data_IF_285048864376
#
_entry.id   IF_285048864376
#
_cell.length_a   1.000
_cell.length_b   1.000
_cell.length_c   1.000
_cell.angle_alpha   90.00
_cell.angle_beta   90.00
_cell.angle_gamma   90.00
#
_symmetry.space_group_name_H-M   'P 1'
#
loop_
_entity.id
_entity.type
_entity.pdbx_description
1 polymer ?
#
# COMPACT_ATOMS: atom_id res chain seq x y z
N UNK A 1 87.79 -16.24 28.85
CA UNK A 1 86.69 -15.72 27.78
C UNK A 1 85.82 -16.41 26.98
N UNK A 2 84.69 -16.59 27.62
CA UNK A 2 83.97 -17.31 27.07
C UNK A 2 82.97 -16.44 26.05
N UNK A 3 82.74 -17.05 24.77
CA UNK A 3 81.96 -16.87 24.16
C UNK A 3 80.79 -17.60 24.28
N UNK A 4 79.64 -16.94 25.11
CA UNK A 4 78.10 -17.67 24.69
C UNK A 4 77.62 -16.99 23.66
N UNK A 5 77.17 -18.60 22.63
CA UNK A 5 76.45 -18.41 21.42
C UNK A 5 75.22 -18.19 21.68
N UNK A 6 74.26 -17.33 21.15
CA UNK A 6 72.86 -17.20 21.48
C UNK A 6 72.30 -18.09 20.71
N UNK A 7 71.56 -19.34 20.62
CA UNK A 7 70.79 -20.28 19.79
C UNK A 7 69.23 -19.50 19.46
N UNK A 8 69.00 -18.40 18.93
CA UNK A 8 67.81 -18.16 18.56
C UNK A 8 67.28 -19.15 18.09
N UNK A 9 66.27 -19.75 18.54
CA UNK A 9 65.19 -20.47 18.40
C UNK A 9 64.16 -19.89 17.12
N UNK A 10 64.45 -20.05 15.80
CA UNK A 10 63.45 -19.47 15.00
C UNK A 10 61.99 -20.56 15.30
N UNK A 11 61.16 -20.33 15.97
CA UNK A 11 59.57 -20.90 15.60
C UNK A 11 59.01 -20.82 14.35
N UNK A 12 59.21 -21.20 13.66
CA UNK A 12 58.55 -21.47 12.19
C UNK A 12 57.04 -22.02 12.56
N UNK A 13 56.38 -21.90 13.07
CA UNK A 13 54.82 -21.96 12.98
C UNK A 13 54.33 -21.87 11.13
N UNK A 14 54.37 -23.39 10.79
CA UNK A 14 54.03 -23.59 9.62
C UNK A 14 52.03 -23.41 9.87
N UNK A 15 51.56 -22.40 9.54
CA UNK A 15 50.45 -21.98 9.17
C UNK A 15 49.69 -23.45 7.88
N UNK A 16 49.67 -24.37 8.76
CA UNK A 16 48.88 -25.32 7.84
C UNK A 16 47.62 -24.97 7.37
N UNK A 17 47.78 -24.50 5.83
CA UNK A 17 46.55 -24.51 4.80
C UNK A 17 45.83 -25.90 4.69
N UNK A 18 44.76 -25.88 5.54
CA UNK A 18 44.25 -27.12 5.86
C UNK A 18 43.20 -27.22 4.00
N UNK A 19 43.69 -27.58 3.37
CA UNK A 19 42.73 -27.72 1.87
C UNK A 19 41.47 -27.91 2.17
N UNK A 20 40.85 -27.83 2.05
CA UNK A 20 39.13 -27.84 1.59
C UNK A 20 39.01 -29.62 1.02
N UNK A 21 38.21 -30.35 1.90
CA UNK A 21 37.99 -31.56 1.53
C UNK A 21 36.70 -31.88 0.62
N UNK A 22 36.94 -32.72 -0.56
CA UNK A 22 36.06 -33.21 -1.47
C UNK A 22 34.22 -32.89 -0.78
N UNK A 23 34.48 -33.96 0.45
CA UNK A 23 33.25 -34.13 1.13
C UNK A 23 32.74 -32.66 1.63
N UNK A 24 33.37 -31.73 1.85
CA UNK A 24 33.05 -30.30 2.76
C UNK A 24 32.82 -29.64 1.67
N UNK A 25 32.72 -29.45 0.25
CA UNK A 25 32.44 -29.32 -1.06
C UNK A 25 31.37 -29.85 -1.33
N UNK A 26 31.04 -30.76 -0.99
CA UNK A 26 29.54 -31.93 -1.46
C UNK A 26 28.64 -31.11 -0.17
N UNK A 27 28.79 -30.88 0.64
CA UNK A 27 27.60 -30.36 1.70
C UNK A 27 27.68 -29.17 1.62
N UNK A 28 28.74 -28.25 1.29
CA UNK A 28 28.26 -27.09 1.24
C UNK A 28 27.55 -26.55 0.14
N UNK A 29 27.66 -27.66 -1.47
CA UNK A 29 26.66 -27.63 -2.38
C UNK A 29 25.13 -28.16 -1.80
N UNK A 30 25.37 -29.17 -1.52
CA UNK A 30 23.85 -29.66 -0.63
C UNK A 30 22.91 -28.60 0.11
N UNK A 31 23.93 -27.84 0.94
CA UNK A 31 22.99 -26.96 1.80
C UNK A 31 22.84 -25.52 1.25
N UNK A 32 23.50 -25.05 -0.16
CA UNK A 32 23.48 -24.27 -0.55
C UNK A 32 22.05 -24.87 -1.79
N UNK A 33 22.28 -25.61 -1.92
CA UNK A 33 20.68 -26.35 -3.05
C UNK A 33 19.56 -26.27 -2.14
N UNK A 34 19.46 -26.39 -1.09
CA UNK A 34 18.24 -26.18 0.12
C UNK A 34 17.89 -25.07 0.27
N UNK A 35 18.68 -24.22 0.52
CA UNK A 35 18.49 -22.78 0.77
C UNK A 35 17.74 -22.03 -0.75
N UNK A 36 18.21 -22.42 -1.39
CA UNK A 36 17.80 -21.74 -3.13
C UNK A 36 16.71 -22.64 -3.21
N UNK A 37 16.25 -23.67 -2.40
CA UNK A 37 14.67 -24.02 -2.97
C UNK A 37 13.73 -23.44 -2.07
N UNK A 38 14.51 -23.19 -0.71
CA UNK A 38 13.27 -22.42 0.27
C UNK A 38 13.09 -21.34 -0.36
N UNK A 39 14.02 -20.45 -0.31
CA UNK A 39 14.46 -19.49 -0.90
C UNK A 39 13.50 -19.19 -2.33
N UNK A 40 12.92 -20.03 -2.81
CA UNK A 40 12.24 -19.88 -4.50
C UNK A 40 10.79 -19.64 -4.23
N UNK A 41 10.72 -20.74 -2.80
CA UNK A 41 9.49 -21.28 -2.48
C UNK A 41 9.00 -19.72 -1.63
N UNK A 42 9.71 -19.23 -0.81
CA UNK A 42 9.27 -17.83 0.03
C UNK A 42 8.84 -16.36 -0.87
N UNK A 43 9.46 -16.57 -1.93
CA UNK A 43 9.31 -15.46 -2.89
C UNK A 43 8.00 -15.56 -3.90
N UNK A 44 7.83 -17.09 -4.14
CA UNK A 44 6.01 -17.43 -5.30
C UNK A 44 5.63 -17.02 -3.62
N UNK A 45 5.26 -17.64 -2.86
CA UNK A 45 4.28 -17.11 -1.67
C UNK A 45 4.30 -15.16 -1.48
N UNK A 46 5.41 -14.69 -1.50
CA UNK A 46 5.44 -13.30 -1.32
C UNK A 46 4.54 -12.81 -2.51
N UNK A 47 4.89 -12.96 -3.68
CA UNK A 47 4.03 -12.88 -5.19
C UNK A 47 2.63 -13.01 -5.28
N UNK A 48 2.17 -14.15 -4.61
CA UNK A 48 0.59 -14.68 -4.51
C UNK A 48 -0.01 -13.54 -3.16
N UNK A 49 0.60 -13.44 -2.13
CA UNK A 49 -0.37 -12.17 -1.06
C UNK A 49 -0.04 -10.79 -2.06
N UNK A 50 0.69 -10.70 -2.54
CA UNK A 50 0.91 -9.21 -3.05
C UNK A 50 -0.47 -8.66 -3.69
N UNK A 51 -0.63 -9.45 -5.06
CA UNK A 51 -1.40 -9.82 -5.76
C UNK A 51 -2.92 -10.08 -5.35
N UNK A 52 -3.12 -10.62 -4.17
CA UNK A 52 -4.63 -10.91 -3.80
C UNK A 52 -4.77 -9.81 -2.94
N UNK A 53 -3.53 -9.26 -2.41
CA UNK A 53 -3.92 -7.94 -1.77
C UNK A 53 -4.45 -6.45 -2.66
N UNK A 54 -4.06 -6.59 -3.90
CA UNK A 54 -4.24 -6.02 -4.32
C UNK A 54 -5.83 -6.32 -5.75
N UNK A 55 -6.38 -7.48 -5.51
CA UNK A 55 -7.45 -7.58 -6.30
C UNK A 55 -8.59 -7.55 -4.54
N UNK A 56 -8.50 -7.31 -3.54
CA UNK A 56 -9.11 -7.44 -2.16
C UNK A 56 -9.29 -5.75 -2.43
N UNK A 57 -8.63 -4.57 -2.58
CA UNK A 57 -8.30 -3.41 -3.31
C UNK A 57 -9.67 -3.04 -4.15
N UNK A 58 -9.39 -3.95 -5.03
CA UNK A 58 -9.92 -3.23 -6.36
C UNK A 58 -11.22 -3.07 -6.17
N UNK A 59 -11.45 -4.94 -5.62
CA UNK A 59 -12.81 -5.11 -5.06
C UNK A 59 -13.62 -3.86 -3.93
N UNK A 60 -13.01 -3.82 -3.23
CA UNK A 60 -13.17 -2.57 -1.77
C UNK A 60 -13.60 -0.99 -2.88
N UNK A 61 -12.57 -1.05 -3.61
CA UNK A 61 -12.74 0.80 -4.51
C UNK A 61 -14.41 0.37 -5.40
N UNK A 62 -14.43 -0.93 -6.27
CA UNK A 62 -16.10 -0.85 -6.76
C UNK A 62 -16.86 -0.91 -5.61
N UNK A 63 -17.24 -1.15 -4.45
CA UNK A 63 -18.22 -1.30 -3.53
C UNK A 63 -18.48 0.36 -3.04
N UNK A 64 -16.89 0.81 -2.74
CA UNK A 64 -17.12 2.22 -2.22
C UNK A 64 -17.58 3.23 -3.35
N UNK A 65 -17.41 2.73 -4.99
CA UNK A 65 -17.93 3.60 -5.89
C UNK A 65 -19.42 3.61 -5.64
N UNK A 66 -20.38 2.64 -5.68
CA UNK A 66 -21.50 1.96 -5.67
C UNK A 66 -22.01 2.43 -4.33
N UNK A 67 -21.58 2.63 -3.45
CA UNK A 67 -21.81 3.56 -2.16
C UNK A 67 -22.39 4.65 -2.28
N UNK A 68 -21.18 5.15 -2.86
CA UNK A 68 -20.82 6.72 -2.95
C UNK A 68 -21.85 7.09 -3.87
N UNK A 69 -22.05 6.52 -4.94
CA UNK A 69 -23.38 6.76 -5.87
C UNK A 69 -24.71 6.58 -5.75
N UNK A 70 -24.76 5.54 -4.75
CA UNK A 70 -26.03 5.97 -3.79
C UNK A 70 -26.67 6.45 -2.61
N UNK A 71 -25.50 7.16 -1.72
CA UNK A 71 -25.31 8.14 -0.94
C UNK A 71 -24.94 9.03 -1.33
N UNK A 72 -25.11 9.89 -2.53
CA UNK A 72 -25.51 10.94 -3.18
C UNK A 72 -26.82 11.44 -4.00
N UNK A 73 -26.92 10.26 -4.46
CA UNK A 73 -28.40 9.99 -5.26
C UNK A 73 -29.23 11.30 -4.76
N UNK A 74 -29.53 11.61 -4.09
CA UNK A 74 -30.89 12.80 -3.60
C UNK A 74 -29.97 13.91 -2.88
N UNK A 75 -28.86 14.19 -3.10
CA UNK A 75 -27.69 15.56 -2.46
C UNK A 75 -27.43 15.97 -4.27
N UNK A 76 -27.67 17.72 -4.02
CA UNK A 76 -27.28 18.36 -4.93
C UNK A 76 -25.83 18.97 -5.02
N UNK A 77 -25.04 18.81 -5.64
CA UNK A 77 -23.15 19.27 -5.48
C UNK A 77 -23.67 20.27 -5.64
N UNK A 78 -22.83 21.08 -4.51
CA UNK A 78 -22.35 22.72 -4.27
C UNK A 78 -20.73 23.07 -4.58
N UNK A 79 -19.44 22.54 -4.24
CA UNK A 79 -18.43 22.49 -4.80
C UNK A 79 -17.85 21.47 -3.83
N UNK A 80 -16.16 21.20 -4.31
CA UNK A 80 -15.15 20.38 -4.32
C UNK A 80 -14.13 21.40 -3.77
N UNK A 81 -13.72 20.35 -2.85
CA UNK A 81 -12.38 20.76 -1.91
C UNK A 81 -10.95 19.94 -2.29
N UNK A 82 -10.06 20.09 -2.13
CA UNK A 82 -9.08 18.97 -2.10
C UNK A 82 -9.29 17.73 -1.16
N UNK A 83 -10.01 17.99 -0.02
CA UNK A 83 -9.74 16.84 0.91
C UNK A 83 -11.80 16.71 1.08
N UNK A 84 -12.43 17.12 0.25
CA UNK A 84 -13.71 16.62 0.51
C UNK A 84 -14.88 17.58 -0.37
N UNK A 85 -15.87 16.60 -0.55
CA UNK A 85 -17.06 16.88 -1.48
C UNK A 85 -17.85 17.35 -0.76
N UNK A 86 -18.89 18.88 -1.04
CA UNK A 86 -19.77 19.24 -0.26
C UNK A 86 -20.93 19.46 -1.23
N UNK A 87 -22.03 18.66 -0.63
CA UNK A 87 -23.32 18.57 -1.00
C UNK A 87 -24.49 18.67 0.22
N UNK A 88 -26.38 19.21 -0.80
CA UNK A 88 -26.70 19.34 -0.04
C UNK A 88 -27.84 18.35 -0.37
N UNK A 89 -28.22 17.62 0.83
CA UNK A 89 -29.77 16.52 0.78
C UNK A 89 -30.82 17.30 0.11
N UNK A 90 -31.47 17.00 -0.79
CA UNK A 90 -32.51 17.48 -1.66
C UNK A 90 -33.96 17.38 -0.51
N UNK A 91 -33.92 16.81 0.34
CA UNK A 91 -34.93 15.93 1.12
C UNK A 91 -34.98 16.62 2.28
N UNK A 92 -34.32 17.20 2.92
CA UNK A 92 -34.11 17.80 4.30
C UNK A 92 -33.22 19.44 3.74
N UNK A 93 -32.54 19.64 2.78
CA UNK A 93 -31.85 20.67 2.94
C UNK A 93 -30.66 20.62 3.66
N UNK A 94 -30.25 19.56 4.30
CA UNK A 94 -29.31 19.51 4.84
C UNK A 94 -28.05 19.30 4.21
N UNK A 95 -26.98 19.88 5.12
CA UNK A 95 -25.01 19.84 4.34
C UNK A 95 -25.05 18.19 4.58
N UNK A 96 -24.38 18.24 3.56
CA UNK A 96 -23.33 16.55 3.00
C UNK A 96 -22.33 16.77 2.90
N UNK A 97 -21.32 16.04 3.73
CA UNK A 97 -19.73 15.78 3.11
C UNK A 97 -19.38 14.35 2.68
N UNK A 98 -18.79 14.67 1.90
CA UNK A 98 -17.57 13.24 1.93
C UNK A 98 -16.23 13.78 1.84
N UNK A 99 -15.63 13.55 3.07
CA UNK A 99 -14.06 13.72 3.23
C UNK A 99 -12.93 12.62 3.49
N UNK A 100 -12.40 13.07 3.50
CA UNK A 100 -11.08 12.30 4.15
C UNK A 100 -10.59 12.43 5.30
N UNK A 101 -10.79 11.50 6.12
CA UNK A 101 -10.27 12.06 7.56
C UNK A 101 -10.34 10.54 8.30
N UNK A 102 -8.65 10.34 9.02
CA UNK A 102 -8.27 9.77 9.77
C UNK A 102 -7.99 7.85 9.32
N UNK A 103 -7.74 8.36 8.01
CA UNK A 103 -7.41 6.93 6.85
C UNK A 103 -8.46 6.26 6.50
N UNK A 104 -9.71 7.39 6.34
CA UNK A 104 -11.09 6.91 5.74
C UNK A 104 -11.74 8.15 4.76
N UNK A 105 -12.52 7.26 3.88
CA UNK A 105 -13.34 8.06 3.52
C UNK A 105 -14.36 8.20 3.88
N UNK A 106 -15.46 9.19 4.60
CA UNK A 106 -16.41 9.32 5.20
C UNK A 106 -17.39 10.43 4.49
N UNK A 107 -18.89 9.83 4.92
CA UNK A 107 -20.36 10.90 4.97
C UNK A 107 -19.79 11.55 6.01
N UNK A 108 -20.32 12.53 6.17
CA UNK A 108 -21.07 13.02 6.85
C UNK A 108 -22.05 14.05 6.71
N UNK A 109 -23.37 13.51 7.50
CA UNK A 109 -24.70 14.51 7.45
C UNK A 109 -24.61 14.56 8.86
N UNK A 110 -25.51 15.57 8.73
CA UNK A 110 -26.24 16.24 10.49
C UNK A 110 -25.18 15.65 11.95
N UNK A 111 -24.14 15.56 11.84
CA UNK A 111 -23.53 14.78 13.00
C UNK A 111 -23.04 13.20 12.90
N UNK A 112 -23.81 12.45 11.81
CA UNK A 112 -23.62 12.10 12.20
C UNK A 112 -21.86 10.98 10.91
N UNK A 113 -21.71 10.14 11.27
CA UNK A 113 -19.87 9.94 10.92
C UNK A 113 -20.20 8.50 10.12
N UNK A 114 -20.46 8.17 8.82
CA UNK A 114 -20.41 7.10 8.16
C UNK A 114 -19.37 6.66 7.44
N UNK A 115 -18.70 5.45 7.49
CA UNK A 115 -17.33 5.14 6.76
C UNK A 115 -17.90 4.59 5.54
N UNK A 116 -17.62 4.80 4.42
CA UNK A 116 -17.47 4.43 2.92
C UNK A 116 -16.09 3.37 2.49
N UNK A 117 -15.12 4.03 2.72
CA UNK A 117 -14.04 3.30 2.67
C UNK A 117 -12.82 3.90 3.44
N UNK A 118 -11.93 2.28 3.96
CA UNK A 118 -11.15 2.33 4.77
C UNK A 118 -9.87 2.68 4.22
N UNK A 119 -9.01 1.86 5.11
CA UNK A 119 -7.55 2.12 5.29
C UNK A 119 -7.17 3.30 3.80
N UNK A 120 -7.03 4.19 3.51
CA UNK A 120 -6.72 5.10 2.98
C UNK A 120 -5.72 6.03 3.77
N UNK A 121 -4.87 5.75 2.92
CA UNK A 121 -3.54 6.97 2.59
C UNK A 121 -3.83 8.29 2.60
N UNK A 122 -4.16 8.48 1.34
CA UNK A 122 -4.32 9.92 0.51
C UNK A 122 -5.63 9.76 -0.11
N UNK A 123 -6.48 10.55 -0.16
CA UNK A 123 -7.83 11.01 -0.79
C UNK A 123 -7.44 12.56 -0.97
N UNK A 124 -7.44 12.66 -2.62
CA UNK A 124 -7.54 13.88 -3.48
C UNK A 124 -8.94 14.11 -3.98
N UNK A 125 -9.81 15.27 -4.16
CA UNK A 125 -10.84 15.40 -5.07
C UNK A 125 -10.81 16.49 -5.51
N UNK A 126 -11.02 16.58 -6.85
CA UNK A 126 -11.10 17.87 -7.94
C UNK A 126 -12.33 17.96 -9.10
N UNK A 127 -12.14 19.14 -9.18
CA UNK A 127 -13.53 19.35 -9.99
C UNK A 127 -13.00 19.60 -10.96
N UNK A 128 -13.37 18.64 -12.01
CA UNK A 128 -13.10 18.90 -13.68
C UNK A 128 -14.35 19.24 -14.17
N UNK A 129 -14.86 20.16 -14.64
CA UNK A 129 -16.31 20.78 -15.60
C UNK A 129 -17.52 19.64 -14.87
N UNK A 130 -17.96 18.92 -15.77
CA UNK A 130 -19.08 17.73 -15.19
C UNK A 130 -18.89 16.96 -14.24
N UNK A 131 -17.59 17.09 -13.51
CA UNK A 131 -17.06 15.51 -12.77
C UNK A 131 -16.27 15.88 -11.99
N UNK A 132 -16.43 15.16 -10.68
CA UNK A 132 -15.31 15.25 -9.82
C UNK A 132 -14.66 13.82 -10.14
N UNK A 133 -12.95 14.09 -10.13
CA UNK A 133 -12.11 12.94 -9.90
C UNK A 133 -11.55 12.79 -8.74
N UNK A 134 -12.10 11.65 -8.23
CA UNK A 134 -11.36 11.01 -7.08
C UNK A 134 -10.06 10.25 -7.30
N UNK A 135 -9.51 10.35 -6.48
CA UNK A 135 -7.68 9.72 -6.75
C UNK A 135 -7.89 9.23 -5.06
N UNK A 136 -7.28 7.95 -5.26
CA UNK A 136 -7.30 7.25 -3.52
C UNK A 136 -5.64 6.83 -3.69
N UNK A 137 -5.45 7.15 -2.79
CA UNK A 137 -3.80 5.90 -2.22
C UNK A 137 -4.13 5.05 -1.14
N UNK A 138 -4.18 3.64 -1.46
CA UNK A 138 -4.40 2.95 0.46
C UNK A 138 -3.07 3.24 0.87
N UNK A 139 -3.59 2.46 2.14
CA UNK A 139 -2.00 2.47 3.07
C UNK A 139 -0.93 1.29 2.44
N UNK A 140 -1.38 0.43 1.94
CA UNK A 140 -0.29 -0.53 1.13
C UNK A 140 0.43 -0.13 -0.27
N UNK A 141 -0.09 1.28 -0.17
CA UNK A 141 0.52 2.36 -1.68
C UNK A 141 -0.65 1.83 -3.19
N UNK A 142 -1.47 0.99 -3.28
CA UNK A 142 -2.53 0.78 -3.83
C UNK A 142 -2.92 2.17 -4.54
N UNK A 143 -2.94 2.14 -5.94
CA UNK A 143 -3.69 3.47 -6.37
C UNK A 143 -5.02 3.05 -7.30
N UNK A 144 -6.32 4.03 -6.98
CA UNK A 144 -7.22 4.03 -7.52
C UNK A 144 -7.91 5.64 -7.89
N UNK A 145 -8.67 5.48 -9.21
CA UNK A 145 -8.81 6.73 -9.11
C UNK A 145 -10.23 6.34 -10.17
N UNK A 146 -11.32 7.66 -9.83
CA UNK A 146 -12.53 6.96 -10.63
C UNK A 146 -13.08 8.53 -10.97
N UNK A 147 -14.31 8.91 -12.37
CA UNK A 147 -14.78 10.44 -12.15
C UNK A 147 -16.24 10.24 -11.66
N UNK A 148 -16.62 10.87 -11.06
CA UNK A 148 -18.20 10.73 -10.13
C UNK A 148 -18.63 12.12 -11.01
N UNK A 149 -19.93 11.89 -11.90
CA UNK A 149 -20.34 12.61 -12.57
C UNK A 149 -21.43 13.64 -11.91
N UNK A 150 -21.18 14.72 -11.94
CA UNK A 150 -22.21 15.44 -11.34
C UNK A 150 -23.54 15.55 -11.65
N UNK A 151 -24.23 15.23 -11.05
CA UNK A 151 -26.04 15.35 -11.23
C UNK A 151 -26.74 16.22 -11.07
N UNK A 152 -26.27 17.64 -11.75
CA UNK A 152 -26.91 18.72 -11.27
C UNK A 152 -27.83 18.81 -12.27
N UNK A 153 -28.96 18.94 -11.39
CA UNK A 153 -30.30 19.77 -12.19
C UNK A 153 -29.91 21.17 -12.88
N UNK A 154 -29.64 20.98 -14.33
CA UNK A 154 -29.22 22.43 -15.11
C UNK A 154 -31.06 22.83 -14.92
N UNK A 155 -30.97 23.99 -14.14
CA UNK A 155 -32.00 24.75 -13.93
C UNK A 155 -31.74 25.17 -16.00
N UNK A 156 -32.82 25.00 -16.47
CA UNK A 156 -32.58 25.71 -17.79
C UNK A 156 -33.14 27.70 -17.35
N UNK A 157 -31.93 28.23 -17.98
CA UNK A 157 -32.38 29.71 -17.58
C UNK A 157 -32.58 29.66 -19.42
#
# INVERSE_FOLDING_TARGET
>A
MEKRALYLSKNNRQHKFSGFTLIECLLALLLLSIICLLFSASIKNAVVVTTRLKSEREKEWQIFMIQLENEVKNCHYEKTQANKIILTNTKNNKKVWIEHKLGKIVKVENGGYQPLLTEVKQAIFKEEGKYVMIEVTFENDVYAAAKWIITGNHTHE
#
